data_IF_891561098351
#
_entry.id   IF_891561098351
#
_cell.length_a   1.000
_cell.length_b   1.000
_cell.length_c   1.000
_cell.angle_alpha   90.00
_cell.angle_beta   90.00
_cell.angle_gamma   90.00
#
_symmetry.space_group_name_H-M   'P 1'
#
loop_
_entity.id
_entity.type
_entity.pdbx_description
1 polymer ?
#
# COMPACT_ATOMS: atom_id res chain seq x y z
N UNK A 1 -13.29 -8.43 -15.18
CA UNK A 1 -12.81 -9.99 -14.33
C UNK A 1 -11.49 -10.43 -14.30
N UNK A 2 -11.10 -10.58 -13.31
CA UNK A 2 -9.34 -10.49 -13.05
C UNK A 2 -9.54 -12.50 -13.39
N UNK A 3 -9.78 -12.91 -14.45
CA UNK A 3 -9.37 -14.13 -14.80
C UNK A 3 -8.62 -14.28 -16.40
N UNK A 4 -7.77 -15.18 -16.10
CA UNK A 4 -6.82 -15.71 -17.12
C UNK A 4 -7.02 -17.00 -18.18
N UNK A 5 -7.39 -17.29 -19.05
CA UNK A 5 -7.30 -18.14 -19.40
C UNK A 5 -5.88 -18.63 -20.17
N UNK A 6 -5.10 -19.80 -19.85
CA UNK A 6 -4.06 -20.51 -20.18
C UNK A 6 -4.22 -21.81 -20.76
N UNK A 7 -4.15 -22.01 -22.45
CA UNK A 7 -4.23 -23.29 -23.32
C UNK A 7 -2.48 -23.42 -24.08
N UNK A 8 -2.07 -24.99 -23.32
CA UNK A 8 -0.51 -25.13 -24.39
C UNK A 8 -1.09 -26.09 -25.06
N UNK A 9 -0.67 -26.30 -26.12
CA UNK A 9 -0.33 -27.64 -26.90
C UNK A 9 1.36 -28.32 -26.43
N UNK A 10 1.75 -28.08 -26.53
CA UNK A 10 3.47 -28.39 -25.49
C UNK A 10 2.99 -29.29 -24.30
N UNK A 11 3.72 -30.75 -25.05
CA UNK A 11 3.97 -31.74 -23.65
C UNK A 11 5.06 -31.00 -22.86
N UNK A 12 5.86 -29.95 -22.88
CA UNK A 12 7.45 -29.77 -22.04
C UNK A 12 6.21 -28.47 -21.78
N UNK A 13 6.88 -28.31 -19.93
CA UNK A 13 6.98 -27.62 -19.05
C UNK A 13 6.61 -25.81 -19.63
N UNK A 14 5.99 -25.31 -19.09
CA UNK A 14 5.68 -23.19 -19.74
C UNK A 14 5.57 -22.85 -18.73
N UNK A 15 6.24 -22.24 -18.56
CA UNK A 15 6.41 -20.44 -17.77
C UNK A 15 5.78 -19.48 -18.10
N UNK A 16 4.98 -18.71 -17.23
CA UNK A 16 3.82 -17.71 -17.58
C UNK A 16 4.41 -16.30 -16.17
N UNK A 17 4.58 -15.14 -16.82
CA UNK A 17 4.97 -14.41 -16.12
C UNK A 17 3.33 -13.62 -16.26
N UNK A 18 2.87 -13.23 -14.52
CA UNK A 18 1.46 -12.67 -14.85
C UNK A 18 2.01 -11.15 -13.98
N UNK A 19 1.80 -9.67 -15.18
CA UNK A 19 2.91 -8.67 -14.47
C UNK A 19 1.24 -7.80 -14.59
N UNK A 20 1.31 -6.63 -13.48
CA UNK A 20 0.17 -5.46 -13.37
C UNK A 20 0.54 -4.52 -14.81
N UNK A 21 0.15 -3.69 -15.62
CA UNK A 21 0.03 -2.60 -16.60
C UNK A 21 1.12 -1.90 -16.66
N UNK A 22 2.48 -2.38 -17.31
CA UNK A 22 3.78 -0.93 -17.28
C UNK A 22 4.44 -1.18 -16.20
N UNK A 23 4.38 -2.53 -15.08
CA UNK A 23 5.53 -2.70 -14.17
C UNK A 23 5.56 -4.11 -14.59
N UNK A 24 7.19 -4.64 -14.81
CA UNK A 24 7.37 -5.55 -14.97
C UNK A 24 8.36 -6.19 -13.73
N UNK A 25 8.21 -5.67 -12.17
CA UNK A 25 8.92 -6.13 -11.63
C UNK A 25 8.13 -6.80 -10.20
N UNK A 26 7.01 -6.99 -10.22
CA UNK A 26 5.69 -7.09 -9.45
C UNK A 26 5.18 -8.32 -10.56
N UNK A 27 5.89 -9.75 -10.70
CA UNK A 27 5.21 -11.15 -11.68
C UNK A 27 5.24 -12.10 -10.48
N UNK A 28 4.00 -12.53 -10.93
CA UNK A 28 3.82 -14.13 -10.76
C UNK A 28 4.20 -14.90 -11.62
N UNK A 29 5.11 -15.85 -11.40
CA UNK A 29 5.81 -16.91 -12.20
C UNK A 29 5.06 -17.73 -11.78
N UNK A 30 4.32 -18.77 -12.51
CA UNK A 30 3.90 -19.71 -12.42
C UNK A 30 4.36 -20.86 -13.87
N UNK A 31 4.71 -21.78 -13.02
CA UNK A 31 5.06 -23.24 -13.93
C UNK A 31 4.32 -24.20 -14.02
N UNK A 32 3.65 -24.40 -15.68
CA UNK A 32 2.22 -25.44 -15.77
C UNK A 32 3.67 -26.80 -16.15
N UNK A 33 3.35 -27.45 -15.46
CA UNK A 33 3.54 -28.65 -15.97
C UNK A 33 2.27 -29.72 -16.27
N UNK A 34 2.30 -30.25 -17.74
CA UNK A 34 1.34 -30.46 -18.49
C UNK A 34 1.09 -32.05 -18.35
N UNK A 35 0.24 -32.55 -17.65
CA UNK A 35 -0.22 -34.10 -17.41
C UNK A 35 -1.53 -34.33 -17.91
N UNK A 36 -2.02 -35.49 -18.49
CA UNK A 36 -2.73 -35.95 -19.23
C UNK A 36 -3.83 -36.51 -17.84
N UNK A 37 -4.52 -35.02 -17.38
CA UNK A 37 -5.70 -34.96 -16.40
C UNK A 37 -6.41 -33.83 -17.16
N UNK A 38 -8.49 -33.99 -16.84
CA UNK A 38 -8.91 -33.03 -17.11
C UNK A 38 -8.83 -31.47 -16.60
N UNK A 39 -9.31 -30.49 -17.44
CA UNK A 39 -8.95 -28.78 -17.45
C UNK A 39 -8.70 -28.97 -15.67
N UNK A 40 -8.29 -28.12 -15.34
CA UNK A 40 -8.36 -27.67 -13.40
C UNK A 40 -8.44 -26.39 -13.56
N UNK A 41 -9.29 -25.83 -12.73
CA UNK A 41 -9.32 -24.61 -12.60
C UNK A 41 -8.33 -24.17 -11.50
N UNK A 42 -7.22 -23.06 -10.83
CA UNK A 42 -6.47 -22.73 -10.16
C UNK A 42 -6.60 -21.39 -9.60
N UNK A 43 -7.52 -21.66 -8.26
CA UNK A 43 -7.48 -20.27 -7.54
C UNK A 43 -5.89 -19.83 -6.88
N UNK A 44 -5.58 -18.83 -7.27
CA UNK A 44 -4.44 -18.29 -6.45
C UNK A 44 -4.97 -17.07 -5.24
N UNK A 45 -5.11 -17.73 -4.12
CA UNK A 45 -5.06 -17.00 -3.27
C UNK A 45 -3.91 -15.95 -2.60
N UNK A 46 -3.71 -14.96 -2.65
CA UNK A 46 -2.26 -14.05 -2.24
C UNK A 46 -2.91 -13.88 -0.61
N UNK A 47 -2.65 -14.94 0.57
CA UNK A 47 -2.82 -14.57 2.09
C UNK A 47 -2.25 -13.95 2.69
N UNK A 48 -3.27 -12.95 2.96
CA UNK A 48 -2.93 -11.03 3.40
C UNK A 48 -1.77 -10.36 4.39
N UNK A 49 -0.61 -11.18 3.82
CA UNK A 49 0.50 -10.05 4.05
C UNK A 49 0.36 -9.15 2.48
N UNK A 50 -0.28 -8.14 3.11
CA UNK A 50 0.02 -6.89 1.92
C UNK A 50 1.20 -6.73 1.27
N UNK A 51 1.59 -7.64 0.32
CA UNK A 51 3.15 -7.56 -0.58
C UNK A 51 3.50 -6.06 -0.39
N UNK A 52 4.43 -5.64 0.01
CA UNK A 52 4.75 -4.20 0.02
C UNK A 52 5.32 -4.39 -1.71
N UNK A 53 4.33 -4.32 -2.21
CA UNK A 53 5.11 -3.70 -3.91
C UNK A 53 4.70 -2.14 -3.87
N UNK A 54 5.76 -1.54 -3.24
CA UNK A 54 6.37 -0.53 -3.26
C UNK A 54 6.57 -0.20 -4.88
N UNK A 55 5.87 0.66 -5.50
CA UNK A 55 5.88 0.80 -6.70
C UNK A 55 4.29 0.73 -7.30
N UNK A 56 3.41 0.30 -6.98
CA UNK A 56 2.23 -0.28 -7.68
C UNK A 56 1.71 1.25 -7.63
N UNK A 57 1.71 1.35 -9.12
CA UNK A 57 1.41 2.77 -9.88
C UNK A 57 -0.02 2.49 -10.19
N UNK A 58 -0.59 3.17 -8.35
CA UNK A 58 -1.90 3.39 -7.87
C UNK A 58 -2.69 4.57 -8.87
N UNK A 59 -2.82 4.34 -10.47
CA UNK A 59 -3.68 5.12 -10.83
C UNK A 59 -4.37 5.62 -10.40
N UNK A 60 -5.35 5.55 -9.39
CA UNK A 60 -6.80 6.08 -8.90
C UNK A 60 -6.28 6.98 -7.79
N UNK A 61 -5.26 6.75 -7.09
CA UNK A 61 -4.65 7.36 -5.66
C UNK A 61 -3.95 8.95 -6.55
N UNK A 62 -3.17 8.34 -7.86
CA UNK A 62 -2.41 9.44 -8.64
C UNK A 62 -3.71 10.68 -9.11
N UNK A 63 -4.41 10.14 -9.73
CA UNK A 63 -5.60 10.98 -10.49
C UNK A 63 -6.01 11.87 -9.31
N UNK A 64 -6.75 11.32 -7.90
CA UNK A 64 -7.23 11.91 -7.00
C UNK A 64 -6.07 12.67 -6.04
N UNK A 65 -5.08 12.89 -5.85
CA UNK A 65 -3.97 13.27 -5.52
C UNK A 65 -3.67 15.01 -6.45
N UNK A 66 -3.34 14.52 -7.67
CA UNK A 66 -3.51 15.74 -8.95
C UNK A 66 -4.73 16.87 -9.01
N UNK A 67 -6.17 15.84 -8.41
CA UNK A 67 -7.24 16.37 -8.99
C UNK A 67 -7.67 17.94 -8.63
N UNK A 68 -6.51 18.41 -7.64
CA UNK A 68 -6.29 19.62 -7.13
C UNK A 68 -5.09 20.31 -6.71
N UNK A 69 -4.82 21.41 -6.54
CA UNK A 69 -3.20 21.99 -6.04
C UNK A 69 -2.72 20.96 -4.67
N UNK A 70 -1.74 20.81 -4.85
CA UNK A 70 -0.63 19.71 -3.59
C UNK A 70 -1.44 20.21 -2.62
N UNK A 71 -1.21 21.67 -1.74
CA UNK A 71 -1.40 21.90 -0.72
C UNK A 71 -2.67 21.32 -0.29
N UNK A 72 -3.91 21.38 -1.28
CA UNK A 72 -5.11 20.84 -1.08
C UNK A 72 -5.63 19.27 -1.11
N UNK A 73 -4.93 18.69 -1.84
CA UNK A 73 -4.80 17.52 -2.37
C UNK A 73 -4.15 16.98 -0.59
N UNK A 74 -3.10 17.78 -0.14
CA UNK A 74 -2.64 17.21 1.51
C UNK A 74 -3.65 17.42 2.52
N UNK A 75 -4.23 18.67 2.63
CA UNK A 75 -5.31 18.84 3.28
C UNK A 75 -6.42 18.56 3.56
N UNK A 76 -6.57 17.88 2.10
CA UNK A 76 -8.43 16.76 2.37
C UNK A 76 -7.65 15.59 2.59
N UNK A 77 -6.69 14.93 1.95
CA UNK A 77 -6.43 14.08 2.67
C UNK A 77 -5.97 13.38 4.35
N UNK A 78 -5.54 14.83 4.93
CA UNK A 78 -5.16 14.41 6.01
C UNK A 78 -7.14 14.63 6.84
N UNK A 79 -7.87 15.62 6.36
CA UNK A 79 -8.87 15.84 7.11
C UNK A 79 -9.63 14.35 6.56
N UNK A 80 -9.82 13.53 5.70
CA UNK A 80 -10.08 12.14 5.51
C UNK A 80 -9.94 11.34 6.08
N UNK A 81 -8.55 11.18 6.52
CA UNK A 81 -8.21 10.34 7.15
C UNK A 81 -8.42 10.54 8.93
N UNK A 82 -8.77 11.77 9.45
CA UNK A 82 -8.93 12.34 10.61
C UNK A 82 -10.21 11.99 10.87
N UNK A 83 -11.47 11.73 9.82
CA UNK A 83 -12.92 11.28 9.80
C UNK A 83 -12.59 9.84 9.30
N UNK A 84 -11.63 9.10 9.12
CA UNK A 84 -11.91 7.72 8.90
C UNK A 84 -12.00 7.30 7.66
N UNK A 85 -12.08 7.95 6.31
CA UNK A 85 -12.72 8.04 5.48
C UNK A 85 -11.36 7.90 4.50
N UNK A 86 -11.05 6.85 3.32
CA UNK A 86 -10.17 6.93 3.03
C UNK A 86 -10.31 6.95 1.05
N UNK A 87 -9.95 7.88 0.79
CA UNK A 87 -9.64 8.24 -0.16
C UNK A 87 -9.24 7.20 -1.29
N UNK A 88 -9.95 7.51 -2.72
CA UNK A 88 -9.79 6.45 -3.95
C UNK A 88 -8.46 6.54 -3.96
N UNK A 89 -8.61 4.73 -4.34
CA UNK A 89 -6.88 4.24 -4.61
C UNK A 89 -6.12 3.96 -3.15
N UNK A 90 -6.08 4.59 -2.41
CA UNK A 90 -5.35 4.71 -0.99
C UNK A 90 -5.86 3.34 -0.50
N UNK A 91 -4.12 2.75 -0.03
CA UNK A 91 -4.16 1.39 0.91
C UNK A 91 -3.75 1.93 2.28
N UNK A 92 -4.45 0.90 2.92
CA UNK A 92 -3.91 1.37 4.71
C UNK A 92 -3.71 0.05 5.23
N UNK A 93 -2.48 -0.13 5.97
CA UNK A 93 -1.50 -1.29 6.51
C UNK A 93 -0.87 -1.22 7.54
N UNK A 94 -1.12 -1.82 8.54
CA UNK A 94 -0.22 -2.08 10.02
C UNK A 94 1.04 -1.94 9.65
N UNK A 95 1.71 -0.67 10.57
CA UNK A 95 3.32 -0.61 11.11
C UNK A 95 4.14 -1.56 10.84
N UNK A 96 4.39 -2.14 10.32
CA UNK A 96 5.69 -3.68 10.81
C UNK A 96 7.16 -2.76 11.12
N UNK A 97 8.06 -4.03 11.71
CA UNK A 97 8.87 -3.96 13.01
C UNK A 97 10.17 -3.08 11.74
N UNK A 98 10.25 -3.52 10.57
CA UNK A 98 10.71 -2.97 9.24
C UNK A 98 10.68 -1.70 8.39
N UNK A 99 9.59 -1.29 8.87
CA UNK A 99 8.68 -0.42 8.55
C UNK A 99 9.91 1.21 8.76
N UNK A 100 10.11 1.75 7.86
CA UNK A 100 11.07 3.28 8.70
C UNK A 100 10.00 4.25 9.14
N UNK A 101 10.26 4.34 10.41
CA UNK A 101 9.19 5.75 10.63
C UNK A 101 9.77 7.07 10.61
N UNK A 102 9.14 8.14 10.71
CA UNK A 102 9.48 8.96 10.55
C UNK A 102 9.63 9.80 11.55
N UNK A 103 10.62 10.82 11.99
CA UNK A 103 11.86 10.78 13.12
C UNK A 103 11.10 12.31 13.49
N UNK A 104 9.84 12.10 14.14
CA UNK A 104 9.41 13.47 14.77
C UNK A 104 9.89 13.97 16.60
N UNK A 105 10.48 15.38 16.82
CA UNK A 105 10.43 15.56 17.79
C UNK A 105 9.93 17.18 18.20
N UNK A 106 9.14 16.86 19.47
CA UNK A 106 8.41 17.82 20.30
C UNK A 106 9.07 18.09 21.95
N UNK A 107 9.89 18.89 22.30
CA UNK A 107 9.48 18.62 23.50
C UNK A 107 8.06 18.67 24.68
N UNK A 108 8.56 17.62 25.03
CA UNK A 108 7.24 17.10 26.31
C UNK A 108 6.57 16.23 25.29
N UNK A 109 6.77 15.71 24.40
CA UNK A 109 6.07 14.84 23.53
C UNK A 109 6.48 13.32 22.69
N UNK A 110 5.95 12.26 22.83
CA UNK A 110 6.51 10.93 22.62
C UNK A 110 5.80 10.64 20.99
N UNK A 111 6.06 10.46 20.21
CA UNK A 111 5.99 10.07 18.85
C UNK A 111 5.78 8.14 18.40
N UNK A 112 4.55 7.52 17.92
CA UNK A 112 4.50 6.36 18.16
C UNK A 112 3.83 5.45 17.12
N UNK A 113 4.98 5.58 16.08
CA UNK A 113 4.49 4.94 14.84
C UNK A 113 4.84 3.60 14.56
N UNK A 114 5.26 2.75 15.07
CA UNK A 114 5.61 1.06 15.06
C UNK A 114 4.56 0.41 15.55
N UNK A 115 3.43 1.00 16.11
CA UNK A 115 2.02 0.22 15.95
C UNK A 115 0.75 0.53 15.26
N UNK A 116 1.37 1.74 15.18
CA UNK A 116 0.54 2.81 13.85
C UNK A 116 0.01 2.24 12.53
N UNK A 117 -0.83 3.02 12.05
CA UNK A 117 -1.10 2.52 10.51
C UNK A 117 -0.03 3.34 9.11
N UNK A 118 0.47 3.02 8.09
CA UNK A 118 0.64 3.27 6.97
C UNK A 118 -0.38 3.50 5.85
N UNK A 119 -0.54 4.30 5.59
CA UNK A 119 -1.81 5.10 4.73
C UNK A 119 -0.83 5.17 3.25
N UNK A 120 -0.78 4.29 2.12
CA UNK A 120 0.08 4.49 1.09
C UNK A 120 -0.83 4.76 -0.34
N UNK A 121 -0.72 5.64 -0.62
CA UNK A 121 -1.20 6.73 -2.22
C UNK A 121 -0.20 6.30 -3.27
N UNK A 122 -0.36 7.29 -4.30
CA UNK A 122 0.58 7.20 -5.40
C UNK A 122 1.76 7.98 -4.91
N UNK A 123 1.55 9.26 -4.70
CA UNK A 123 2.94 10.35 -4.18
C UNK A 123 2.61 10.70 -2.75
N UNK A 124 1.80 10.09 -2.29
CA UNK A 124 1.12 10.31 -0.58
C UNK A 124 1.62 9.01 0.35
N UNK A 125 2.63 9.23 1.28
CA UNK A 125 2.55 8.42 2.54
C UNK A 125 2.24 8.88 3.51
N UNK A 126 1.30 8.63 4.28
CA UNK A 126 1.01 9.32 5.78
C UNK A 126 1.02 8.10 6.67
N UNK A 127 1.77 8.49 7.67
CA UNK A 127 1.82 7.74 8.85
C UNK A 127 1.00 8.22 10.09
N UNK A 128 0.15 7.01 10.54
CA UNK A 128 -0.56 7.89 11.22
C UNK A 128 0.33 6.67 13.14
N UNK A 129 -0.16 7.44 14.25
CA UNK A 129 0.53 7.31 14.88
C UNK A 129 0.02 7.70 16.37
N UNK A 130 0.09 7.11 17.56
CA UNK A 130 0.20 7.56 18.88
C UNK A 130 0.79 8.67 19.28
N UNK A 131 0.37 9.88 19.88
CA UNK A 131 1.04 10.79 20.54
C UNK A 131 0.66 10.78 22.00
N UNK A 132 1.82 10.77 22.90
CA UNK A 132 1.95 11.01 24.21
C UNK A 132 2.79 11.99 24.96
N UNK A 133 1.44 12.85 25.76
CA UNK A 133 2.02 14.08 26.32
C UNK A 133 2.77 13.74 27.88
N UNK A 134 4.06 13.96 27.82
CA UNK A 134 4.71 14.15 29.18
C UNK A 134 5.03 15.24 30.07
N UNK A 135 4.41 16.09 29.29
CA UNK A 135 4.81 17.61 30.28
C UNK A 135 3.71 17.78 31.01
N UNK A 136 3.96 18.43 32.12
CA UNK A 136 2.75 18.83 33.43
C UNK A 136 1.95 19.96 33.31
N UNK A 137 2.34 20.71 31.64
CA UNK A 137 1.80 21.98 31.52
C UNK A 137 0.87 21.27 29.96
N UNK A 138 0.04 21.92 29.06
CA UNK A 138 -0.36 22.01 27.77
C UNK A 138 0.49 22.66 27.04
N UNK A 139 0.24 21.57 25.82
CA UNK A 139 1.57 21.58 24.50
C UNK A 139 0.82 22.13 23.81
N UNK A 140 1.25 23.71 22.81
CA UNK A 140 0.85 23.51 21.85
C UNK A 140 1.44 22.85 20.63
N UNK A 141 0.55 22.29 20.04
CA UNK A 141 0.85 21.46 18.55
C UNK A 141 2.13 22.43 17.28
N UNK A 142 3.49 22.08 17.42
CA UNK A 142 3.70 22.69 16.66
C UNK A 142 4.62 22.40 15.54
N UNK A 143 4.23 22.11 13.98
CA UNK A 143 5.23 21.78 12.71
C UNK A 143 6.24 22.76 13.03
N UNK A 144 7.29 21.71 13.77
CA UNK A 144 8.81 22.25 13.59
C UNK A 144 9.25 21.54 12.52
N UNK A 145 9.84 22.54 11.07
CA UNK A 145 9.90 22.17 10.15
C UNK A 145 11.63 21.59 9.96
#
# INVERSE_FOLDING_TARGET
GNVVYVATDKESPVSLYITPPGQEAPALSVTLVPRRIPPREITLAIDGQQWPIKGVVNRKAATWETAQPYVDSLRDLLRRLALNELPQGYDIRLAGQTDTSPKCFQPGLKFGFKQGQIVTGHYFTVYVGLVESFADEPIEASEIA
#
